data_IF_202775018235
#
_entry.id   IF_202775018235
#
_cell.length_a   1.000
_cell.length_b   1.000
_cell.length_c   1.000
_cell.angle_alpha   90.00
_cell.angle_beta   90.00
_cell.angle_gamma   90.00
#
_symmetry.space_group_name_H-M   'P 1'
#
loop_
_entity.id
_entity.type
_entity.pdbx_description
1 polymer ?
#
# COMPACT_ATOMS: atom_id res chain seq x y z
N UNK A 1 5.57 -23.08 -16.18
CA UNK A 1 3.95 -22.76 -16.56
C UNK A 1 3.16 -24.09 -17.72
N UNK A 2 2.99 -24.89 -16.76
CA UNK A 2 1.98 -25.97 -17.55
C UNK A 2 0.30 -25.41 -17.33
N UNK A 3 -0.24 -25.21 -18.32
CA UNK A 3 -1.45 -25.31 -18.79
C UNK A 3 -2.43 -25.16 -17.88
N UNK A 4 -2.52 -23.77 -18.08
CA UNK A 4 -3.72 -23.38 -17.50
C UNK A 4 -4.80 -22.79 -18.64
N UNK A 5 -5.20 -23.63 -19.51
CA UNK A 5 -6.22 -23.33 -20.84
C UNK A 5 -7.17 -21.82 -20.51
N UNK A 6 -7.11 -20.65 -20.69
CA UNK A 6 -7.43 -19.40 -20.50
C UNK A 6 -8.59 -19.42 -21.54
N UNK A 7 -9.76 -20.31 -21.13
CA UNK A 7 -10.98 -20.86 -22.07
C UNK A 7 -11.50 -19.49 -23.12
N UNK A 8 -11.00 -18.12 -23.16
CA UNK A 8 -11.58 -17.37 -24.19
C UNK A 8 -10.40 -16.47 -24.46
N UNK A 9 -10.52 -17.23 -25.97
CA UNK A 9 -8.70 -16.03 -26.45
C UNK A 9 -9.18 -14.61 -26.97
N UNK A 10 -10.62 -13.95 -27.02
CA UNK A 10 -10.72 -13.23 -28.23
C UNK A 10 -11.28 -11.79 -26.94
N UNK A 11 -10.34 -11.55 -25.88
CA UNK A 11 -10.74 -11.02 -25.20
C UNK A 11 -9.27 -10.47 -23.95
N UNK A 12 -8.72 -8.90 -24.26
CA UNK A 12 -7.89 -8.31 -23.14
C UNK A 12 -8.01 -8.93 -22.19
N UNK A 13 -7.50 -9.78 -21.28
CA UNK A 13 -7.04 -10.23 -19.78
C UNK A 13 -5.83 -9.58 -19.04
N UNK A 14 -6.04 -8.91 -17.70
CA UNK A 14 -4.71 -8.85 -17.53
C UNK A 14 -4.51 -10.19 -16.47
N UNK A 15 -3.65 -10.78 -17.04
CA UNK A 15 -2.77 -12.50 -16.22
C UNK A 15 -1.75 -11.97 -15.67
N UNK A 16 -1.78 -12.49 -14.34
CA UNK A 16 -0.68 -12.05 -13.17
C UNK A 16 -0.19 -13.30 -12.27
N UNK A 17 0.67 -13.69 -12.77
CA UNK A 17 1.33 -15.18 -12.18
C UNK A 17 2.16 -15.30 -10.93
N UNK A 18 1.53 -15.53 -10.17
CA UNK A 18 1.47 -15.65 -8.23
C UNK A 18 2.85 -16.19 -7.98
N UNK A 19 3.53 -16.94 -8.80
CA UNK A 19 4.69 -17.46 -8.93
C UNK A 19 5.75 -16.12 -9.07
N UNK A 20 5.51 -15.41 -10.13
CA UNK A 20 6.45 -14.27 -9.99
C UNK A 20 6.55 -13.56 -9.24
N UNK A 21 5.65 -12.82 -8.66
CA UNK A 21 5.06 -12.07 -7.45
C UNK A 21 6.26 -12.39 -6.29
N UNK A 22 5.05 -13.39 -5.92
CA UNK A 22 6.32 -13.80 -4.77
C UNK A 22 7.68 -13.95 -4.57
N UNK A 23 8.04 -14.70 -6.14
CA UNK A 23 9.61 -13.89 -5.99
C UNK A 23 10.20 -13.05 -6.48
N UNK A 24 9.30 -11.92 -6.91
CA UNK A 24 10.06 -10.63 -6.71
C UNK A 24 10.03 -9.89 -6.06
N UNK A 25 8.69 -10.21 -4.61
CA UNK A 25 8.42 -9.41 -3.18
C UNK A 25 9.69 -10.54 -2.60
N UNK A 26 10.14 -11.70 -2.57
CA UNK A 26 11.29 -12.05 -2.02
C UNK A 26 12.37 -11.87 -2.50
N UNK A 27 13.03 -10.76 -3.60
CA UNK A 27 14.08 -10.74 -4.11
C UNK A 27 14.30 -9.22 -3.21
N UNK A 28 13.12 -8.49 -3.37
CA UNK A 28 13.37 -7.24 -2.67
C UNK A 28 13.30 -7.26 -1.46
N UNK A 29 12.98 -7.92 -0.57
CA UNK A 29 12.64 -8.40 0.61
C UNK A 29 14.12 -8.79 0.96
N UNK A 30 14.48 -9.75 0.82
CA UNK A 30 16.16 -10.11 1.15
C UNK A 30 17.12 -8.96 0.88
N UNK A 31 17.10 -8.59 -0.18
CA UNK A 31 17.93 -7.38 -0.48
C UNK A 31 17.90 -6.16 0.67
N UNK A 32 16.52 -6.04 0.64
CA UNK A 32 16.45 -4.69 2.16
C UNK A 32 16.88 -5.44 3.50
N UNK A 33 16.52 -6.61 3.70
CA UNK A 33 17.53 -6.92 5.35
C UNK A 33 18.68 -7.07 4.70
N UNK A 34 19.67 -7.82 3.71
CA UNK A 34 21.25 -7.46 3.36
C UNK A 34 21.62 -5.86 3.97
N UNK A 35 21.30 -5.39 3.30
CA UNK A 35 20.94 -3.35 3.30
C UNK A 35 20.71 -2.92 4.73
N UNK A 36 19.85 -3.59 5.69
CA UNK A 36 20.00 -2.88 6.87
C UNK A 36 19.09 -1.77 6.36
N UNK A 37 18.17 -1.87 5.50
CA UNK A 37 17.09 -0.91 5.25
C UNK A 37 15.46 -1.04 5.09
N UNK A 38 14.47 -0.12 5.78
CA UNK A 38 13.37 -0.16 5.57
C UNK A 38 12.92 -0.67 4.36
N UNK A 39 12.08 -1.82 4.12
CA UNK A 39 11.42 -1.73 3.20
C UNK A 39 9.76 -1.05 3.15
N UNK A 40 9.52 -0.07 2.23
CA UNK A 40 8.12 0.88 2.10
C UNK A 40 7.67 0.29 0.91
N UNK A 41 6.93 -0.66 0.33
CA UNK A 41 6.51 -0.90 -1.26
C UNK A 41 5.32 -0.16 -1.54
N UNK A 42 5.07 0.71 -2.86
CA UNK A 42 4.22 1.42 -3.54
C UNK A 42 3.08 0.33 -3.84
N UNK A 43 1.90 0.81 -3.23
CA UNK A 43 0.31 -0.22 -3.76
C UNK A 43 -0.14 0.70 -4.58
N UNK A 44 0.32 1.70 -5.59
CA UNK A 44 -0.14 2.13 -6.59
C UNK A 44 -0.28 1.48 -7.69
N UNK A 45 0.47 0.37 -8.04
CA UNK A 45 0.87 -0.39 -9.25
C UNK A 45 -0.02 -1.53 -9.02
N UNK A 46 -0.32 -2.24 -8.45
CA UNK A 46 -1.44 -3.34 -8.82
C UNK A 46 -3.08 -3.54 -7.96
N UNK A 47 -2.74 -2.55 -6.87
CA UNK A 47 -4.42 -1.92 -6.47
C UNK A 47 -5.17 -3.18 -5.93
N UNK A 48 -4.54 -4.30 -5.53
CA UNK A 48 -5.54 -5.59 -5.16
C UNK A 48 -4.69 -6.03 -3.70
N UNK A 49 -6.06 -6.48 -3.15
CA UNK A 49 -6.18 -6.89 -1.93
C UNK A 49 -5.54 -8.31 -2.12
N UNK A 50 -5.73 -8.93 -2.79
CA UNK A 50 -4.93 -10.25 -3.34
C UNK A 50 -3.60 -9.84 -3.28
N UNK A 51 -2.93 -9.14 -3.82
CA UNK A 51 -1.23 -8.99 -3.58
C UNK A 51 -0.86 -8.19 -2.34
N UNK A 52 -1.94 -7.78 -1.96
CA UNK A 52 -1.97 -7.29 -0.84
C UNK A 52 -1.68 -8.13 0.48
N UNK A 53 -2.45 -9.23 0.55
CA UNK A 53 -1.90 -10.48 1.33
C UNK A 53 -1.05 -11.22 1.23
N UNK A 54 -0.07 -11.08 0.00
CA UNK A 54 1.06 -11.76 -0.13
C UNK A 54 2.44 -10.77 0.12
N UNK A 55 2.14 -9.73 -0.12
CA UNK A 55 2.96 -8.66 0.64
C UNK A 55 3.20 -8.94 2.34
N UNK A 56 2.08 -8.71 3.11
CA UNK A 56 1.41 -9.35 4.52
C UNK A 56 1.95 -10.59 4.72
N UNK A 57 2.15 -11.76 4.23
CA UNK A 57 2.84 -13.02 4.32
C UNK A 57 4.48 -12.74 4.20
N UNK A 58 4.45 -11.80 3.36
CA UNK A 58 6.39 -11.88 3.31
C UNK A 58 6.43 -10.84 4.84
N UNK A 59 5.80 -10.58 5.48
CA UNK A 59 6.32 -9.42 6.69
C UNK A 59 6.24 -8.04 6.86
N UNK A 60 5.53 -7.75 5.54
CA UNK A 60 5.37 -6.41 5.13
C UNK A 60 4.43 -5.44 6.17
N UNK A 61 4.60 -4.41 6.72
CA UNK A 61 3.59 -3.79 7.84
C UNK A 61 3.81 -2.54 7.10
N UNK A 62 4.53 -1.86 6.10
CA UNK A 62 4.54 -0.33 6.16
C UNK A 62 4.79 -0.17 4.49
N UNK A 63 3.86 0.14 4.43
CA UNK A 63 3.29 0.63 2.81
C UNK A 63 3.37 2.37 1.93
N UNK A 64 3.34 2.42 0.71
CA UNK A 64 3.03 3.92 0.47
C UNK A 64 1.87 3.73 -0.74
N UNK A 65 1.10 4.47 -0.55
CA UNK A 65 -0.13 4.68 -1.03
C UNK A 65 -0.11 5.98 -2.05
N UNK A 66 -0.70 6.44 -2.75
CA UNK A 66 -1.20 7.47 -3.41
C UNK A 66 -2.11 8.25 -3.34
N UNK A 67 -3.31 7.58 -2.87
CA UNK A 67 -4.50 8.61 -2.35
C UNK A 67 -4.87 8.36 -0.53
N UNK A 68 -5.71 8.82 -0.44
CA UNK A 68 -6.56 8.68 0.95
C UNK A 68 -7.34 7.70 0.71
N UNK A 69 -8.16 7.45 -0.09
CA UNK A 69 -8.73 6.07 -0.59
C UNK A 69 -7.85 5.16 -0.41
N UNK A 70 -6.91 5.00 -1.19
CA UNK A 70 -6.09 3.77 -0.89
C UNK A 70 -5.49 3.18 0.35
N UNK A 71 -4.81 4.41 1.31
CA UNK A 71 -4.88 3.94 2.95
C UNK A 71 -6.19 3.47 3.05
N UNK A 72 -6.93 4.08 3.45
CA UNK A 72 -8.94 3.29 3.69
C UNK A 72 -8.61 1.81 3.30
N UNK A 73 -8.56 1.54 2.02
CA UNK A 73 -8.86 0.36 1.72
C UNK A 73 -7.66 -0.98 2.33
N UNK A 74 -6.68 -0.57 2.06
CA UNK A 74 -5.44 -1.41 2.81
C UNK A 74 -5.09 -1.33 4.31
N UNK A 75 -5.41 -0.31 5.00
CA UNK A 75 -5.16 -0.04 6.30
C UNK A 75 -6.26 -1.37 7.12
N UNK A 76 -5.34 -2.47 8.01
CA UNK A 76 -5.73 -3.23 8.67
C UNK A 76 -4.45 -3.65 9.93
N UNK A 77 -5.16 -4.49 10.42
CA UNK A 77 -4.21 -4.93 11.61
C UNK A 77 -2.68 -5.50 11.37
N UNK A 78 -2.31 -6.12 10.33
CA UNK A 78 -1.01 -6.12 9.71
C UNK A 78 -0.45 -5.17 8.96
N UNK A 79 -0.97 -4.38 8.17
CA UNK A 79 -0.94 -3.03 7.27
C UNK A 79 -1.53 -1.96 7.96
N UNK A 80 -0.53 -1.23 9.24
CA UNK A 80 -0.55 -0.37 9.94
C UNK A 80 0.36 1.24 10.19
N UNK A 81 1.65 0.74 8.86
CA UNK A 81 2.18 2.09 8.79
C UNK A 81 1.53 2.43 7.57
N UNK A 82 0.97 3.17 7.15
CA UNK A 82 1.17 3.92 5.63
C UNK A 82 1.32 5.08 5.13
N UNK A 83 2.31 5.09 4.27
CA UNK A 83 2.68 6.80 3.62
C UNK A 83 2.22 7.20 2.73
N UNK A 84 1.55 8.75 2.91
CA UNK A 84 0.80 8.85 1.39
C UNK A 84 1.64 9.50 0.42
N UNK A 85 2.30 9.57 -0.13
CA UNK A 85 3.33 9.80 -1.33
C UNK A 85 2.85 10.66 -2.17
N UNK A 86 1.62 11.42 -2.08
CA UNK A 86 0.95 12.67 -2.94
C UNK A 86 1.33 14.00 -2.55
N UNK A 87 0.97 15.12 -3.07
CA UNK A 87 0.61 16.74 -2.15
C UNK A 87 -0.51 16.12 -2.11
N UNK A 88 -1.13 16.94 -1.01
CA UNK A 88 -2.89 17.03 -0.62
C UNK A 88 -3.60 18.03 -1.71
N UNK A 89 -4.45 17.73 -2.26
CA UNK A 89 -5.35 18.28 -2.71
C UNK A 89 -6.55 19.11 -1.84
N UNK A 90 -6.43 20.43 -2.26
CA UNK A 90 -7.12 21.07 -1.38
C UNK A 90 -9.09 20.72 -1.13
N UNK A 91 -9.26 20.16 -2.29
CA UNK A 91 -10.71 19.54 -2.46
C UNK A 91 -10.85 18.01 -1.73
N UNK A 92 -9.60 17.75 -1.27
CA UNK A 92 -9.59 16.62 0.03
C UNK A 92 -9.68 16.91 1.06
N UNK A 93 -9.64 18.09 1.65
CA UNK A 93 -9.57 19.18 3.06
C UNK A 93 -10.71 17.97 3.86
N UNK A 94 -12.07 17.85 2.99
CA UNK A 94 -12.98 17.49 4.29
C UNK A 94 -12.63 15.79 4.59
N UNK A 95 -11.92 15.14 3.49
CA UNK A 95 -12.01 14.00 3.49
C UNK A 95 -10.23 13.07 4.83
N UNK A 96 -9.42 14.79 4.73
CA UNK A 96 -8.39 14.35 5.71
C UNK A 96 -8.87 14.77 7.22
N UNK A 97 -9.74 16.20 7.65
CA UNK A 97 -10.15 15.79 8.54
C UNK A 97 -11.13 14.92 9.12
N UNK A 98 -11.76 13.98 8.56
CA UNK A 98 -12.06 13.35 8.84
C UNK A 98 -11.32 11.70 9.50
N UNK A 99 -10.10 11.94 8.51
CA UNK A 99 -8.55 11.31 9.01
C UNK A 99 -8.08 11.18 10.41
N UNK A 100 -8.22 12.48 10.71
CA UNK A 100 -7.47 13.52 11.67
C UNK A 100 -8.37 13.42 12.74
N UNK A 101 -9.81 13.13 12.88
CA UNK A 101 -10.74 13.05 14.03
C UNK A 101 -10.74 11.51 14.11
N UNK A 102 -10.25 11.16 13.90
CA UNK A 102 -10.48 9.08 13.94
C UNK A 102 -9.10 8.85 14.54
N UNK A 103 -8.74 8.83 15.69
CA UNK A 103 -7.68 8.19 16.49
C UNK A 103 -6.80 6.86 15.93
N UNK A 104 -7.85 6.04 15.55
CA UNK A 104 -7.08 4.63 15.02
C UNK A 104 -6.10 4.86 13.61
N UNK A 105 -7.06 6.17 12.75
CA UNK A 105 -6.35 6.37 11.32
C UNK A 105 -5.07 7.13 11.69
N UNK A 106 -4.92 7.81 12.57
CA UNK A 106 -4.10 9.18 12.83
C UNK A 106 -3.16 8.67 13.10
N UNK A 107 -3.10 7.88 13.95
CA UNK A 107 -2.20 6.63 14.50
C UNK A 107 -1.41 5.60 13.40
N UNK A 108 -1.60 5.16 12.31
CA UNK A 108 -1.55 4.85 11.12
C UNK A 108 -1.19 5.09 9.94
N UNK A 109 -1.92 6.24 9.79
CA UNK A 109 -1.41 7.29 8.67
C UNK A 109 -0.54 8.23 8.74
N UNK A 110 0.98 8.33 7.61
CA UNK A 110 1.70 9.43 7.40
C UNK A 110 1.53 9.83 6.59
N UNK A 111 1.41 11.21 6.39
CA UNK A 111 1.72 12.00 5.00
C UNK A 111 2.66 13.55 5.79
N UNK A 112 3.37 13.80 4.51
CA UNK A 112 4.02 15.59 4.94
C UNK A 112 3.34 16.43 5.71
N UNK A 113 1.71 16.35 5.22
CA UNK A 113 0.79 17.20 5.25
C UNK A 113 0.11 16.93 6.07
N UNK A 114 -0.11 15.34 6.78
CA UNK A 114 -0.85 15.04 8.18
C UNK A 114 0.07 15.60 9.18
N UNK A 115 1.32 15.98 9.34
CA UNK A 115 2.47 16.65 9.82
C UNK A 115 2.34 17.71 10.50
N UNK A 116 2.30 18.59 9.14
CA UNK A 116 2.12 19.68 9.18
C UNK A 116 1.08 20.13 10.13
N UNK A 117 -0.53 19.75 9.82
CA UNK A 117 -1.71 19.68 10.86
C UNK A 117 -1.85 19.71 12.12
N UNK A 118 -1.00 18.22 12.60
CA UNK A 118 -0.90 18.26 13.68
C UNK A 118 -0.23 19.06 14.65
N UNK A 119 1.02 19.77 13.80
CA UNK A 119 2.20 20.84 13.93
C UNK A 119 1.21 22.29 14.70
N UNK A 120 0.20 22.54 14.01
CA UNK A 120 -0.83 23.61 14.31
C UNK A 120 -1.73 23.59 15.37
N UNK A 121 -1.92 22.42 15.95
CA UNK A 121 -3.14 21.79 17.01
C UNK A 121 -2.39 21.78 18.07
N UNK A 122 -1.44 21.69 18.49
CA UNK A 122 -0.40 21.77 19.46
C UNK A 122 -0.57 23.43 20.16
#
# INVERSE_FOLDING_TARGET
MKEQNFLFSYTPKLIIDNKIIKNNINKIVNKTQEWEVSLRPHFKTHQSDVISFIFENFGINAITVSSIDMAYRFINEKINDIFIAIPINIHSLNRIDYVLDDEYLTKKMRSIVLSMKLLVII
#
